data_IF_515655075560
#
_entry.id   IF_515655075560
#
_cell.length_a   1.000
_cell.length_b   1.000
_cell.length_c   1.000
_cell.angle_alpha   90.00
_cell.angle_beta   90.00
_cell.angle_gamma   90.00
#
_symmetry.space_group_name_H-M   'P 1'
#
loop_
_entity.id
_entity.type
_entity.pdbx_description
1 polymer ?
#
# COMPACT_ATOMS: atom_id res chain seq x y z
N UNK A 1 -8.00 9.51 -4.07
CA UNK A 1 -6.83 9.63 -3.23
C UNK A 1 -7.04 9.28 -1.99
N UNK A 2 -6.66 8.35 -1.11
CA UNK A 2 -6.29 8.11 0.36
C UNK A 2 -5.62 9.26 1.14
N UNK A 3 -4.57 10.24 -0.15
CA UNK A 3 -3.86 10.80 0.85
C UNK A 3 -4.71 12.67 1.08
N UNK A 4 -5.32 12.62 -0.30
CA UNK A 4 -6.74 13.34 0.09
C UNK A 4 -7.48 13.74 0.52
N UNK A 5 -7.72 12.40 1.30
CA UNK A 5 -8.57 12.67 2.41
C UNK A 5 -7.91 12.69 3.74
N UNK A 6 -6.79 12.12 3.84
CA UNK A 6 -6.11 12.64 4.86
C UNK A 6 -5.26 13.75 4.80
N UNK A 7 -5.43 14.26 3.61
CA UNK A 7 -4.84 15.82 3.66
C UNK A 7 -6.08 16.88 4.11
N UNK A 8 -7.26 16.55 3.73
CA UNK A 8 -8.71 17.22 3.68
C UNK A 8 -9.31 16.95 5.36
N UNK A 9 -8.87 16.24 5.98
CA UNK A 9 -8.73 16.31 7.74
C UNK A 9 -7.85 16.93 8.63
N UNK A 10 -6.38 17.02 7.57
CA UNK A 10 -5.64 18.12 8.50
C UNK A 10 -6.14 19.35 8.27
N UNK A 11 -6.71 19.43 7.04
CA UNK A 11 -6.98 21.24 6.90
C UNK A 11 -8.23 21.44 7.74
N UNK A 12 -9.10 21.09 8.19
CA UNK A 12 -10.29 21.17 9.17
C UNK A 12 -9.76 21.88 10.93
N UNK A 13 -8.57 21.45 11.25
CA UNK A 13 -8.00 21.81 12.90
C UNK A 13 -7.39 22.75 13.37
N UNK A 14 -6.80 23.32 12.43
CA UNK A 14 -5.75 24.36 12.88
C UNK A 14 -5.99 25.84 12.44
N UNK A 15 -6.68 26.27 13.52
CA UNK A 15 -6.59 27.86 13.89
C UNK A 15 -5.99 28.05 15.18
N UNK A 16 -4.96 28.67 15.53
CA UNK A 16 -4.50 28.47 16.69
C UNK A 16 -4.63 29.46 17.86
N UNK A 17 -5.25 29.10 19.32
CA UNK A 17 -5.07 29.87 20.25
C UNK A 17 -3.75 30.20 20.52
N UNK A 18 -3.29 30.94 21.36
CA UNK A 18 -1.43 31.77 21.19
C UNK A 18 -0.28 30.76 21.85
N UNK A 19 -1.19 30.14 22.85
CA UNK A 19 -0.51 29.29 24.02
C UNK A 19 -0.08 27.85 23.26
N UNK A 20 -1.15 27.27 21.94
CA UNK A 20 -0.95 25.75 21.50
C UNK A 20 0.17 25.91 20.50
N UNK A 21 0.70 27.43 20.25
CA UNK A 21 1.72 26.94 19.14
C UNK A 21 3.19 27.11 19.22
N UNK A 22 3.38 26.61 20.74
CA UNK A 22 4.57 26.47 21.09
C UNK A 22 4.67 25.01 21.05
N UNK A 23 3.86 24.50 21.73
CA UNK A 23 3.74 23.18 21.84
C UNK A 23 3.86 22.30 20.79
N UNK A 24 2.59 22.79 19.75
CA UNK A 24 3.01 22.17 18.64
C UNK A 24 4.31 22.20 17.71
N UNK A 25 5.64 23.04 17.76
CA UNK A 25 6.06 23.39 17.32
C UNK A 25 7.39 22.55 17.97
N UNK A 26 7.30 22.80 19.18
CA UNK A 26 8.17 21.69 20.67
C UNK A 26 7.96 19.97 19.64
N UNK A 27 6.80 19.62 19.20
CA UNK A 27 6.69 18.23 18.84
C UNK A 27 6.89 17.68 17.66
N UNK A 28 6.63 19.21 16.76
CA UNK A 28 6.92 18.57 15.52
C UNK A 28 8.64 18.69 15.01
N UNK A 29 9.08 19.66 15.69
CA UNK A 29 10.85 19.52 15.82
C UNK A 29 11.33 18.01 16.24
N UNK A 30 10.78 17.23 17.42
CA UNK A 30 10.96 16.34 17.81
C UNK A 30 11.20 15.29 16.77
N UNK A 31 9.31 15.63 16.04
CA UNK A 31 9.14 14.37 14.80
C UNK A 31 10.17 14.65 13.55
N UNK A 32 11.08 15.77 13.22
CA UNK A 32 11.87 15.83 12.66
C UNK A 32 12.79 15.35 13.02
N UNK A 33 13.66 15.70 13.96
CA UNK A 33 14.75 14.87 14.60
C UNK A 33 14.55 13.47 14.51
N UNK A 34 13.64 12.37 15.22
CA UNK A 34 13.13 11.25 14.57
C UNK A 34 12.99 10.90 13.39
N UNK A 35 12.85 11.53 12.28
CA UNK A 35 12.99 11.32 11.09
C UNK A 35 14.44 11.09 10.45
N UNK A 36 15.07 11.90 10.94
CA UNK A 36 16.70 12.06 10.73
C UNK A 36 17.30 10.74 11.44
N UNK A 37 16.94 10.45 12.29
CA UNK A 37 17.46 9.42 13.19
C UNK A 37 18.23 8.04 12.34
N UNK A 38 18.91 7.99 13.07
CA UNK A 38 19.40 6.43 11.92
C UNK A 38 18.60 5.11 11.56
N UNK A 39 17.42 4.63 12.48
CA UNK A 39 16.24 4.28 12.43
C UNK A 39 15.35 4.03 11.41
N UNK A 40 15.41 5.54 11.02
CA UNK A 40 14.21 5.99 9.42
C UNK A 40 14.81 6.41 8.46
N UNK A 41 15.94 7.00 8.76
CA UNK A 41 17.10 7.88 7.89
C UNK A 41 16.21 8.79 6.51
N UNK A 42 15.34 9.50 6.81
CA UNK A 42 14.69 10.89 6.08
C UNK A 42 15.45 11.58 5.68
N UNK A 43 15.25 11.95 4.32
CA UNK A 43 16.10 13.01 3.84
C UNK A 43 15.31 14.18 4.55
N UNK A 44 15.39 14.99 5.45
CA UNK A 44 14.74 15.60 5.94
C UNK A 44 15.21 17.14 6.01
N UNK A 45 15.99 17.21 4.89
CA UNK A 45 17.34 18.39 4.70
C UNK A 45 16.03 20.00 4.53
N UNK A 46 16.00 20.50 5.25
CA UNK A 46 15.63 22.07 4.99
C UNK A 46 14.00 21.79 5.50
N UNK A 47 13.80 20.84 6.66
CA UNK A 47 12.75 20.60 7.10
C UNK A 47 12.70 20.86 8.66
N UNK A 48 11.82 21.94 9.04
CA UNK A 48 11.46 22.62 10.38
C UNK A 48 10.06 22.40 10.88
N UNK A 49 9.91 21.45 12.27
CA UNK A 49 8.96 21.46 13.01
C UNK A 49 7.77 23.06 12.50
N UNK A 50 8.78 24.44 12.67
CA UNK A 50 7.03 25.19 11.94
C UNK A 50 6.95 25.38 10.96
N UNK A 51 7.72 24.36 9.52
CA UNK A 51 7.06 24.43 8.63
C UNK A 51 5.78 23.76 8.50
N UNK A 52 5.88 23.07 9.24
CA UNK A 52 4.26 22.03 9.04
C UNK A 52 3.66 22.44 10.72
N UNK A 53 3.88 22.93 11.19
CA UNK A 53 2.87 24.12 12.29
C UNK A 53 2.43 25.22 10.99
N UNK A 54 3.05 25.77 10.25
CA UNK A 54 2.52 27.07 9.76
C UNK A 54 1.77 25.87 8.14
N UNK A 55 1.52 24.94 8.01
CA UNK A 55 1.06 24.56 7.01
C UNK A 55 1.79 24.26 5.72
N UNK A 56 2.73 24.58 5.44
CA UNK A 56 3.72 24.34 4.17
C UNK A 56 3.64 22.82 3.68
N UNK A 57 2.58 23.06 2.85
CA UNK A 57 1.84 21.05 2.30
C UNK A 57 3.08 20.55 0.93
N UNK A 58 3.97 21.35 0.88
CA UNK A 58 5.17 20.39 -0.11
C UNK A 58 5.74 20.42 1.28
N UNK A 59 6.23 20.31 2.45
CA UNK A 59 6.88 20.07 3.04
C UNK A 59 6.77 18.98 3.91
N UNK A 60 4.90 19.52 4.11
CA UNK A 60 4.00 18.21 5.30
C UNK A 60 3.69 16.78 4.24
N UNK A 61 4.03 16.99 2.97
CA UNK A 61 3.42 16.02 2.19
C UNK A 61 5.02 15.23 1.82
N UNK A 62 6.18 15.68 1.55
CA UNK A 62 7.10 15.08 2.24
C UNK A 62 7.62 14.24 2.75
N UNK A 63 7.99 14.29 4.17
CA UNK A 63 7.39 14.23 5.43
C UNK A 63 6.24 13.08 5.17
N UNK A 64 5.31 13.40 4.86
CA UNK A 64 3.89 11.90 4.74
C UNK A 64 4.73 10.94 3.91
N UNK A 65 5.02 11.26 2.48
CA UNK A 65 5.81 10.63 1.63
C UNK A 65 6.45 9.24 2.23
N UNK A 66 7.49 10.23 2.96
CA UNK A 66 9.03 9.39 3.40
C UNK A 66 8.63 8.47 4.50
N UNK A 67 7.21 8.63 5.69
CA UNK A 67 7.19 7.58 6.01
C UNK A 67 6.22 6.55 5.47
N UNK A 68 5.52 7.30 5.12
CA UNK A 68 4.70 6.10 3.73
C UNK A 68 5.98 4.93 2.82
N UNK A 69 6.60 5.21 2.70
CA UNK A 69 7.75 4.61 2.05
C UNK A 69 8.15 3.41 3.03
N UNK A 70 8.69 4.46 4.05
CA UNK A 70 9.18 3.74 5.42
C UNK A 70 8.71 2.61 5.69
N UNK A 71 7.67 2.65 6.19
CA UNK A 71 6.58 1.45 6.50
C UNK A 71 5.84 0.97 5.39
N UNK A 72 6.31 1.42 4.16
CA UNK A 72 5.71 -0.17 3.23
C UNK A 72 6.80 -0.75 2.81
N UNK A 73 8.56 -0.54 2.80
CA UNK A 73 9.32 -1.40 2.31
C UNK A 73 10.23 -1.85 3.87
N UNK A 74 9.40 -1.25 5.08
CA UNK A 74 9.42 -2.52 6.57
C UNK A 74 8.59 -3.10 6.45
N UNK A 75 7.24 -3.46 6.22
CA UNK A 75 6.04 -3.88 6.03
C UNK A 75 6.62 -5.38 4.63
N UNK A 76 7.43 -4.81 3.98
CA UNK A 76 8.25 -6.13 2.98
C UNK A 76 8.58 -6.84 3.21
N UNK A 77 9.95 -5.83 4.60
CA UNK A 77 11.01 -6.71 4.85
C UNK A 77 10.68 -7.71 5.87
N UNK A 78 9.39 -7.41 6.25
CA UNK A 78 8.72 -7.93 7.79
C UNK A 78 8.06 -9.60 7.01
N UNK A 79 7.97 -9.10 6.33
CA UNK A 79 7.30 -10.79 5.30
C UNK A 79 8.27 -10.94 5.14
N UNK A 80 9.68 -10.99 4.64
CA UNK A 80 10.42 -11.44 4.19
C UNK A 80 11.53 -11.87 5.42
N UNK A 81 11.30 -11.86 6.35
CA UNK A 81 11.61 -12.01 7.90
C UNK A 81 10.56 -13.19 8.49
N UNK A 82 9.44 -13.13 8.48
CA UNK A 82 8.29 -13.39 9.41
C UNK A 82 8.24 -15.21 8.50
N UNK A 83 8.72 -14.96 7.05
CA UNK A 83 8.47 -16.62 6.32
C UNK A 83 10.12 -17.44 6.95
N UNK A 84 9.46 -17.55 8.53
CA UNK A 84 10.68 -18.25 9.35
C UNK A 84 10.96 -19.83 9.14
N UNK A 85 11.35 -20.26 7.78
CA UNK A 85 12.10 -21.55 7.28
C UNK A 85 12.25 -21.33 6.06
N UNK A 86 11.83 -20.32 5.38
CA UNK A 86 12.75 -20.31 3.50
C UNK A 86 12.83 -19.19 2.92
N UNK A 87 14.36 -19.22 2.85
CA UNK A 87 14.86 -17.90 2.00
C UNK A 87 14.38 -16.72 1.95
N UNK A 88 15.55 -15.50 1.80
CA UNK A 88 14.79 -14.25 1.38
C UNK A 88 13.99 -14.29 0.58
N UNK A 89 12.69 -13.69 0.19
CA UNK A 89 12.08 -14.16 -0.93
C UNK A 89 12.05 -12.77 -2.18
N UNK A 90 12.72 -12.96 -3.25
CA UNK A 90 12.81 -12.47 -3.59
C UNK A 90 11.45 -12.39 -5.03
N UNK A 91 11.65 -10.79 -5.30
CA UNK A 91 10.41 -10.53 -5.90
C UNK A 91 9.90 -11.55 -6.42
N UNK A 92 10.66 -11.75 -7.30
CA UNK A 92 9.93 -13.19 -8.65
C UNK A 92 9.79 -14.41 -7.59
N UNK A 93 10.27 -14.55 -6.36
CA UNK A 93 9.45 -15.53 -5.75
C UNK A 93 8.41 -15.05 -5.30
N UNK A 94 7.99 -14.47 -4.95
CA UNK A 94 6.40 -13.60 -4.37
C UNK A 94 5.83 -14.42 -5.57
N UNK A 95 5.91 -13.68 -6.64
CA UNK A 95 5.70 -13.97 -8.30
C UNK A 95 5.25 -15.41 -8.45
N UNK A 96 6.42 -15.86 -8.12
CA UNK A 96 6.37 -17.77 -7.93
C UNK A 96 5.31 -18.33 -7.62
N UNK A 97 5.12 -17.91 -6.16
CA UNK A 97 4.13 -18.51 -5.21
C UNK A 97 2.87 -17.91 -5.70
N UNK A 98 2.45 -16.93 -6.34
CA UNK A 98 1.12 -15.91 -6.50
C UNK A 98 0.77 -16.77 -7.76
N UNK A 99 1.64 -17.59 -8.49
CA UNK A 99 1.37 -17.91 -10.07
C UNK A 99 0.67 -19.81 -9.32
N UNK A 100 1.40 -20.18 -8.74
CA UNK A 100 1.29 -21.65 -8.21
C UNK A 100 0.22 -21.80 -7.23
N UNK A 101 -0.53 -20.79 -6.29
CA UNK A 101 -1.54 -20.28 -5.71
C UNK A 101 -2.92 -20.58 -6.62
N UNK A 102 -2.85 -19.80 -7.80
CA UNK A 102 -3.25 -19.29 -8.51
C UNK A 102 -4.01 -20.30 -9.45
N UNK A 103 -2.86 -21.11 -10.28
CA UNK A 103 -2.98 -22.30 -10.83
C UNK A 103 -3.63 -23.70 -9.70
N UNK A 104 -3.51 -23.70 -8.98
CA UNK A 104 -3.99 -24.74 -8.19
C UNK A 104 -5.44 -24.55 -7.72
N UNK A 105 -5.96 -22.98 -8.03
CA UNK A 105 -7.67 -23.19 -7.81
C UNK A 105 -8.20 -23.13 -8.77
N UNK A 106 -7.57 -23.63 -10.14
CA UNK A 106 -8.01 -24.23 -11.53
C UNK A 106 -8.41 -22.88 -12.05
N UNK A 107 -7.87 -21.48 -11.85
CA UNK A 107 -7.42 -20.91 -12.88
C UNK A 107 -6.79 -20.34 -13.52
N UNK A 108 -6.42 -20.22 -15.01
CA UNK A 108 -5.92 -19.95 -16.59
C UNK A 108 -4.79 -18.67 -15.91
N UNK A 109 -5.40 -17.76 -15.34
CA UNK A 109 -4.39 -16.28 -15.32
C UNK A 109 -3.24 -16.50 -14.23
N UNK A 110 -2.47 -15.98 -14.96
CA UNK A 110 -0.77 -16.42 -14.90
C UNK A 110 -0.21 -14.82 -15.18
N UNK A 111 0.92 -13.98 -14.18
CA UNK A 111 1.74 -13.34 -14.68
C UNK A 111 3.16 -13.34 -14.41
N UNK A 112 3.66 -12.52 -15.74
CA UNK A 112 4.92 -12.94 -15.87
C UNK A 112 5.86 -12.49 -14.56
N UNK A 113 5.74 -10.98 -14.05
CA UNK A 113 6.62 -10.09 -13.87
C UNK A 113 5.33 -9.42 -13.04
N UNK A 114 5.91 -8.38 -11.87
CA UNK A 114 5.18 -7.68 -11.71
C UNK A 114 4.61 -6.13 -12.26
N UNK A 115 5.51 -6.09 -13.77
CA UNK A 115 4.46 -4.73 -14.69
C UNK A 115 4.09 -5.38 -16.02
N UNK A 116 3.52 -6.89 -15.39
CA UNK A 116 2.12 -7.90 -16.31
C UNK A 116 1.34 -6.78 -16.41
N UNK A 117 0.93 -6.21 -17.59
CA UNK A 117 -0.22 -5.50 -17.74
C UNK A 117 -1.48 -6.22 -17.30
N UNK A 118 -1.04 -7.53 -17.57
CA UNK A 118 -2.64 -8.80 -17.58
C UNK A 118 -3.20 -7.89 -15.69
N UNK A 119 -2.34 -7.81 -14.98
CA UNK A 119 -2.49 -7.49 -13.49
C UNK A 119 -3.15 -6.26 -13.80
N UNK A 120 -3.46 -4.84 -14.66
CA UNK A 120 -4.29 -4.64 -14.80
C UNK A 120 -6.10 -4.91 -14.56
N UNK A 121 -6.44 -5.77 -15.13
CA UNK A 121 -7.52 -6.76 -15.68
C UNK A 121 -8.31 -6.36 -13.86
N UNK A 122 -7.15 -6.80 -12.77
CA UNK A 122 -7.67 -7.60 -11.50
C UNK A 122 -8.58 -8.79 -11.23
N UNK A 123 -8.43 -9.71 -12.30
CA UNK A 123 -8.60 -11.11 -12.75
C UNK A 123 -7.40 -11.29 -11.94
N UNK A 124 -6.28 -11.76 -11.86
CA UNK A 124 -5.33 -12.69 -11.41
C UNK A 124 -5.41 -12.34 -9.97
N UNK A 125 -5.62 -10.66 -9.23
CA UNK A 125 -6.10 -10.61 -7.81
C UNK A 125 -6.85 -11.23 -7.12
N UNK A 126 -7.92 -11.21 -7.97
CA UNK A 126 -9.12 -11.75 -7.76
C UNK A 126 -9.19 -13.16 -7.27
N UNK A 127 -8.90 -14.02 -8.44
CA UNK A 127 -8.36 -15.53 -8.45
C UNK A 127 -6.96 -15.65 -7.61
N UNK A 128 -6.29 -15.16 -7.25
CA UNK A 128 -5.42 -15.38 -5.97
C UNK A 128 -5.57 -15.10 -4.28
N UNK A 129 -6.69 -14.49 -4.85
CA UNK A 129 -7.70 -14.14 -2.88
C UNK A 129 -8.88 -15.68 -2.85
N UNK A 130 -9.27 -15.76 -4.53
CA UNK A 130 -10.05 -17.05 -4.59
C UNK A 130 -9.68 -18.58 -4.32
N UNK A 131 -7.98 -18.22 -3.95
CA UNK A 131 -6.97 -19.39 -4.10
C UNK A 131 -7.20 -19.38 -2.32
N UNK A 132 -6.92 -18.49 -2.03
CA UNK A 132 -6.75 -18.29 -0.31
C UNK A 132 -7.94 -18.84 0.37
N UNK A 133 -9.17 -17.74 0.08
CA UNK A 133 -10.37 -18.24 0.68
C UNK A 133 -11.66 -18.26 -0.11
N UNK A 134 -12.03 -19.14 -1.10
CA UNK A 134 -13.09 -19.53 -1.86
C UNK A 134 -14.62 -18.90 -1.73
N UNK A 135 -14.93 -18.87 -0.05
CA UNK A 135 -15.69 -18.65 0.41
C UNK A 135 -16.28 -16.76 0.26
N UNK A 136 -15.35 -16.04 0.23
CA UNK A 136 -14.58 -14.51 0.37
C UNK A 136 -15.34 -13.63 -0.79
N UNK A 137 -15.31 -14.61 -2.44
CA UNK A 137 -15.49 -13.93 -3.32
C UNK A 137 -16.74 -14.36 -4.16
N UNK A 138 -17.64 -13.59 -4.47
CA UNK A 138 -18.83 -13.76 -5.29
C UNK A 138 -18.54 -13.80 -6.81
N UNK A 139 -18.06 -14.69 -7.60
CA UNK A 139 -18.10 -14.15 -8.90
C UNK A 139 -18.97 -13.73 -10.21
N UNK A 140 -20.14 -12.92 -9.43
CA UNK A 140 -21.16 -12.32 -10.17
C UNK A 140 -20.83 -10.93 -10.42
N UNK A 141 -20.08 -10.47 -9.33
CA UNK A 141 -19.45 -9.25 -8.88
C UNK A 141 -18.60 -8.78 -10.30
N UNK A 142 -17.48 -10.02 -11.01
CA UNK A 142 -16.55 -9.43 -11.25
C UNK A 142 -16.93 -9.72 -12.70
N UNK A 143 -16.40 -8.67 -13.60
CA UNK A 143 -16.34 -7.81 -14.64
C UNK A 143 -15.35 -8.84 -15.84
N UNK A 144 -15.12 -8.75 -16.95
CA UNK A 144 -14.19 -9.46 -17.78
C UNK A 144 -13.06 -8.79 -17.60
N UNK A 145 -13.14 -7.59 -17.34
CA UNK A 145 -11.78 -6.74 -16.97
C UNK A 145 -11.19 -6.07 -18.32
N UNK A 146 -12.26 -5.84 -19.55
CA UNK A 146 -11.97 -5.34 -20.66
C UNK A 146 -11.92 -4.35 -21.14
N UNK A 147 -12.81 -3.06 -20.35
CA UNK A 147 -12.80 -1.95 -20.36
C UNK A 147 -12.58 -1.05 -19.13
N UNK A 148 -11.91 0.33 -19.30
CA UNK A 148 -11.65 0.43 -17.80
C UNK A 148 -12.44 0.52 -16.59
N UNK A 149 -13.61 0.52 -16.90
CA UNK A 149 -14.87 0.88 -16.45
C UNK A 149 -14.82 -0.86 -15.40
N UNK A 150 -14.35 -2.03 -16.24
CA UNK A 150 -14.42 -3.21 -15.48
C UNK A 150 -13.41 -3.45 -14.73
N UNK A 151 -12.31 -2.74 -15.12
CA UNK A 151 -11.00 -2.40 -14.33
C UNK A 151 -10.95 -2.63 -13.41
N UNK A 152 -11.87 -0.74 -13.17
CA UNK A 152 -12.06 -0.02 -11.49
C UNK A 152 -12.93 -1.04 -10.91
N UNK A 153 -13.54 -1.47 -11.73
CA UNK A 153 -14.98 -2.30 -10.73
C UNK A 153 -13.88 -3.65 -9.80
N UNK A 154 -13.27 -4.23 -10.88
CA UNK A 154 -12.76 -5.61 -10.12
C UNK A 154 -11.66 -5.09 -9.14
N UNK A 155 -10.28 -4.05 -9.79
CA UNK A 155 -9.62 -4.00 -8.68
C UNK A 155 -10.43 -2.85 -7.37
N UNK A 156 -11.13 -2.20 -7.14
CA UNK A 156 -12.18 -2.37 -6.09
C UNK A 156 -12.34 -3.14 -5.31
N UNK A 157 -13.30 -4.07 -5.80
CA UNK A 157 -13.70 -5.05 -5.52
C UNK A 157 -12.80 -6.03 -4.58
N UNK A 158 -11.83 -6.44 -5.42
CA UNK A 158 -10.27 -7.03 -4.99
C UNK A 158 -9.34 -6.69 -3.65
N UNK A 159 -9.57 -5.05 -3.31
CA UNK A 159 -9.06 -4.67 -2.59
C UNK A 159 -10.04 -4.78 -1.06
N UNK A 160 -11.40 -4.19 -1.90
CA UNK A 160 -12.49 -4.71 -0.49
C UNK A 160 -12.75 -5.77 -0.23
N UNK A 161 -11.96 -7.13 -0.72
CA UNK A 161 -12.34 -8.46 -0.47
C UNK A 161 -10.62 -8.93 0.34
N UNK A 162 -9.81 -8.33 -0.41
CA UNK A 162 -8.04 -8.34 0.49
C UNK A 162 -8.08 -7.72 1.71
N UNK A 163 -8.87 -6.54 2.36
CA UNK A 163 -8.84 -5.94 3.82
C UNK A 163 -9.99 -6.35 4.54
N UNK A 164 -10.99 -6.80 3.93
CA UNK A 164 -12.09 -8.08 5.06
C UNK A 164 -11.46 -9.27 4.85
N UNK A 165 -10.68 -10.20 4.31
CA UNK A 165 -9.48 -11.09 5.04
C UNK A 165 -8.37 -10.70 5.70
N UNK A 166 -7.90 -9.42 5.98
CA UNK A 166 -7.29 -8.72 7.12
C UNK A 166 -5.89 -8.70 6.37
N UNK A 167 -5.71 -8.27 5.07
CA UNK A 167 -4.59 -7.79 4.43
C UNK A 167 -4.54 -6.34 4.81
N UNK A 168 -3.27 -6.00 5.33
CA UNK A 168 -2.97 -4.60 5.50
C UNK A 168 -2.83 -3.97 4.50
N UNK A 169 -3.34 -3.45 3.41
CA UNK A 169 -3.29 -2.43 2.43
C UNK A 169 -3.12 -0.88 1.99
N UNK A 170 -2.48 -0.55 1.12
CA UNK A 170 -2.26 1.20 1.25
C UNK A 170 -2.76 1.38 -0.23
N UNK A 171 -2.79 0.30 -1.35
CA UNK A 171 -3.06 0.37 -2.72
C UNK A 171 -4.62 1.12 -3.16
N UNK A 172 -4.67 1.78 -3.87
CA UNK A 172 -5.66 2.27 -4.53
C UNK A 172 -5.97 1.58 -5.66
N UNK A 173 -7.32 2.23 -6.43
CA UNK A 173 -7.85 1.13 -7.63
C UNK A 173 -6.84 1.58 -9.00
N UNK A 174 -6.55 2.44 -8.65
CA UNK A 174 -5.66 2.92 -9.84
C UNK A 174 -3.99 2.57 -9.71
N UNK A 175 -3.81 2.18 -8.70
CA UNK A 175 -2.90 1.36 -8.43
C UNK A 175 -2.79 0.00 -9.33
N UNK A 176 -3.37 -0.69 -9.39
CA UNK A 176 -3.90 -1.62 -9.73
C UNK A 176 -3.78 -1.74 -11.33
N UNK A 177 -4.48 -0.55 -11.62
CA UNK A 177 -5.51 -0.45 -13.49
C UNK A 177 -3.95 0.29 -14.08
N UNK A 178 -3.04 1.02 -13.10
CA UNK A 178 -1.84 1.63 -13.87
C UNK A 178 -0.57 0.36 -13.84
N UNK A 179 -0.73 -0.93 -12.94
CA UNK A 179 0.22 -1.87 -12.85
C UNK A 179 1.53 -0.80 -12.04
N UNK A 180 1.33 -0.50 -11.00
CA UNK A 180 2.22 0.03 -10.32
C UNK A 180 3.23 -1.10 -9.07
N UNK A 181 4.61 -1.18 -9.66
CA UNK A 181 5.08 -2.83 -8.93
C UNK A 181 5.29 -2.80 -7.67
N UNK A 182 5.39 -1.63 -6.95
CA UNK A 182 5.89 -1.71 -5.62
C UNK A 182 4.41 -2.10 -4.95
N UNK A 183 3.18 -1.64 -5.40
CA UNK A 183 2.11 -1.77 -4.77
C UNK A 183 1.00 -2.59 -4.81
N UNK A 184 1.44 -3.64 -5.92
CA UNK A 184 1.40 -5.07 -6.33
C UNK A 184 2.03 -5.87 -5.75
N UNK A 185 3.11 -5.33 -5.35
CA UNK A 185 4.17 -6.40 -4.43
C UNK A 185 3.32 -6.43 -2.93
N UNK A 186 3.49 -5.45 -2.45
CA UNK A 186 2.43 -5.19 -1.63
C UNK A 186 0.98 -6.17 -0.98
N UNK A 187 0.89 -5.88 -2.01
CA UNK A 187 -0.59 -7.08 -2.42
C UNK A 187 -0.62 -8.64 -1.94
N UNK A 188 0.56 -9.03 -2.88
CA UNK A 188 0.85 -10.35 -3.16
C UNK A 188 1.73 -10.31 -1.75
N UNK A 189 2.93 -9.47 -1.48
CA UNK A 189 3.03 -10.14 -0.12
C UNK A 189 2.09 -10.11 1.56
N UNK A 190 1.49 -9.17 1.68
CA UNK A 190 -0.27 -9.60 2.24
C UNK A 190 -0.62 -10.59 2.54
N UNK A 191 -1.32 -11.35 1.12
CA UNK A 191 -1.74 -12.08 0.67
C UNK A 191 -1.23 -13.18 1.04
N UNK A 192 0.48 -13.01 0.63
CA UNK A 192 0.80 -14.47 1.68
C UNK A 192 0.92 -14.15 3.10
N UNK A 193 0.97 -13.53 3.92
CA UNK A 193 1.12 -13.39 5.20
C UNK A 193 -0.50 -13.81 6.02
N UNK A 194 -1.16 -14.22 5.11
CA UNK A 194 -2.69 -14.57 5.71
C UNK A 194 -2.58 -16.19 6.07
N UNK A 195 -1.46 -16.91 5.29
CA UNK A 195 -1.42 -18.00 5.36
C UNK A 195 -0.33 -18.61 6.30
#
# INVERSE_FOLDING_TARGET
STLACMLHACSCTFLPRSGVVFKKTENLNYVVELGKSSVFSFSLVGVQGNDIVVGNRKLTLALIWQLFRFHLLSFLSSVRDSSSKRCEMSDEQIVAWANEKVAASGSSERIRDLHDKRISSGLFLIDLLAALEPRSINRALVAPGVTESDKQLNAKYAISVARKLGCSLFLLWEDVVEVRPRMVLSFLASAMALQ
#
